data_IF_678293242835
#
_entry.id   IF_678293242835
#
_cell.length_a   1.000
_cell.length_b   1.000
_cell.length_c   1.000
_cell.angle_alpha   90.00
_cell.angle_beta   90.00
_cell.angle_gamma   90.00
#
_symmetry.space_group_name_H-M   'P 1'
#
loop_
_entity.id
_entity.type
_entity.pdbx_description
1 polymer ?
#
# COMPACT_ATOMS: atom_id res chain seq x y z
N UNK A 1 -38.14 13.79 8.72
CA UNK A 1 -37.77 12.73 8.55
C UNK A 1 -36.94 11.98 7.26
N UNK A 2 -36.69 12.94 6.64
CA UNK A 2 -35.12 12.90 5.64
C UNK A 2 -33.72 12.46 6.21
N UNK A 3 -33.19 12.95 7.68
CA UNK A 3 -31.81 13.03 7.55
C UNK A 3 -31.55 11.08 7.71
N UNK A 4 -32.53 10.64 9.07
CA UNK A 4 -32.56 9.02 8.48
C UNK A 4 -32.31 8.14 7.44
N UNK A 5 -32.66 8.57 6.62
CA UNK A 5 -32.96 7.74 5.49
C UNK A 5 -30.84 8.17 4.66
N UNK A 6 -30.83 9.33 4.54
CA UNK A 6 -29.01 9.66 4.45
C UNK A 6 -28.09 8.73 5.21
N UNK A 7 -28.86 8.36 6.53
CA UNK A 7 -27.15 7.42 7.09
C UNK A 7 -27.82 6.04 6.82
N UNK A 8 -29.16 5.20 5.87
CA UNK A 8 -29.34 4.33 5.91
C UNK A 8 -28.17 3.95 4.90
N UNK A 9 -27.61 4.58 3.58
CA UNK A 9 -26.94 4.49 2.67
C UNK A 9 -25.80 3.85 3.35
N UNK A 10 -25.13 4.61 4.49
CA UNK A 10 -23.70 4.58 4.92
C UNK A 10 -23.98 3.14 5.59
N UNK A 11 -25.40 2.75 5.76
CA UNK A 11 -25.55 1.33 6.30
C UNK A 11 -24.89 0.05 5.48
N UNK A 12 -24.44 0.39 4.21
CA UNK A 12 -24.23 -0.48 2.94
C UNK A 12 -22.67 -0.05 3.08
N UNK A 13 -22.14 -1.29 3.52
CA UNK A 13 -20.42 -1.24 4.11
C UNK A 13 -19.69 -0.95 2.64
N UNK A 14 -20.22 -2.00 1.83
CA UNK A 14 -19.74 -1.48 0.49
C UNK A 14 -19.66 -0.01 -0.11
N UNK A 15 -21.02 0.94 -0.20
CA UNK A 15 -21.35 2.12 0.28
C UNK A 15 -20.34 2.85 0.58
N UNK A 16 -20.12 2.83 1.94
CA UNK A 16 -18.70 3.54 2.31
C UNK A 16 -17.86 3.22 2.09
N UNK A 17 -17.46 1.99 1.57
CA UNK A 17 -16.07 1.78 1.03
C UNK A 17 -15.65 2.77 -0.06
N UNK A 18 -16.58 2.45 -1.01
CA UNK A 18 -16.55 3.15 -2.33
C UNK A 18 -16.34 4.91 -1.85
N UNK A 19 -17.22 4.88 -1.30
CA UNK A 19 -17.28 7.05 -0.51
C UNK A 19 -15.99 7.15 -0.05
N UNK A 20 -15.29 6.35 1.02
CA UNK A 20 -14.27 6.54 1.36
C UNK A 20 -12.76 6.39 0.80
N UNK A 21 -13.05 5.66 -0.64
CA UNK A 21 -11.79 5.94 -1.61
C UNK A 21 -11.98 6.90 -2.11
N UNK A 22 -13.31 7.62 -2.53
CA UNK A 22 -13.22 8.42 -3.41
C UNK A 22 -12.63 9.82 -2.82
N UNK A 23 -12.95 10.13 -1.36
CA UNK A 23 -12.47 10.90 -0.59
C UNK A 23 -11.21 11.28 -0.77
N UNK A 24 -10.76 9.69 -0.32
CA UNK A 24 -8.93 9.37 -0.34
C UNK A 24 -8.46 10.10 -1.34
N UNK A 25 -9.11 9.55 -2.63
CA UNK A 25 -8.16 10.04 -4.17
C UNK A 25 -8.63 11.68 -4.13
N UNK A 26 -9.47 12.21 -3.67
CA UNK A 26 -9.65 13.84 -3.50
C UNK A 26 -8.96 14.33 -2.79
N UNK A 27 -8.58 13.97 -1.35
CA UNK A 27 -7.92 14.37 -0.39
C UNK A 27 -6.01 14.35 -0.95
N UNK A 28 -5.70 13.45 -1.42
CA UNK A 28 -4.07 13.07 -1.76
C UNK A 28 -4.58 13.94 -3.14
N UNK A 29 -5.15 13.89 -4.03
CA UNK A 29 -5.41 14.49 -5.24
C UNK A 29 -4.82 15.98 -5.11
N UNK A 30 -5.56 16.72 -3.89
CA UNK A 30 -5.12 17.76 -3.54
C UNK A 30 -3.87 18.05 -2.81
N UNK A 31 -3.76 17.48 -1.98
CA UNK A 31 -2.08 17.69 -1.08
C UNK A 31 -1.26 16.88 -2.05
N UNK A 32 -1.07 16.43 -2.70
CA UNK A 32 0.24 15.76 -3.97
C UNK A 32 -0.50 15.55 -5.26
N UNK A 33 -0.76 17.10 -6.11
CA UNK A 33 -1.82 16.93 -7.36
C UNK A 33 -0.46 16.32 -8.08
N UNK A 34 0.89 16.43 -8.49
CA UNK A 34 1.38 16.20 -9.46
C UNK A 34 2.06 14.95 -9.25
N UNK A 35 1.88 14.15 -8.32
CA UNK A 35 2.75 13.12 -7.70
C UNK A 35 1.87 11.74 -7.03
N UNK A 36 0.32 12.47 -7.06
CA UNK A 36 -0.37 11.55 -6.47
C UNK A 36 -1.07 10.55 -7.79
N UNK A 37 -1.15 11.19 -8.74
CA UNK A 37 -1.95 10.38 -9.96
C UNK A 37 -1.17 9.76 -10.93
N UNK A 38 0.16 9.87 -10.67
CA UNK A 38 1.10 9.24 -11.56
C UNK A 38 0.78 7.80 -11.87
N UNK A 39 1.27 7.45 -13.14
CA UNK A 39 1.10 5.74 -13.31
C UNK A 39 2.14 4.85 -12.66
N UNK A 40 3.36 5.59 -12.04
CA UNK A 40 4.15 4.76 -11.13
C UNK A 40 3.67 4.59 -10.03
N UNK A 41 2.70 5.31 -9.43
CA UNK A 41 2.59 5.92 -7.59
C UNK A 41 1.57 5.01 -7.90
N UNK A 42 0.68 4.97 -9.14
CA UNK A 42 -0.64 3.69 -8.83
C UNK A 42 -0.17 2.42 -9.11
N UNK A 43 0.76 2.06 -9.84
CA UNK A 43 0.87 1.11 -10.70
C UNK A 43 2.35 0.77 -8.81
N UNK A 44 2.85 1.36 -7.64
CA UNK A 44 3.39 0.92 -6.85
C UNK A 44 2.18 0.52 -5.87
N UNK A 45 1.43 0.91 -5.98
CA UNK A 45 0.26 0.89 -4.74
C UNK A 45 -0.55 -0.49 -5.35
N UNK A 46 -0.57 -1.03 -6.89
CA UNK A 46 -1.31 -2.11 -7.24
C UNK A 46 -0.01 -3.32 -7.03
N UNK A 47 0.46 -3.23 -6.66
CA UNK A 47 1.98 -3.97 -6.73
C UNK A 47 1.72 -4.80 -5.05
N UNK A 48 1.54 -3.28 -4.10
CA UNK A 48 1.50 -3.60 -2.81
C UNK A 48 0.21 -4.59 -2.55
N UNK A 49 -1.24 -3.87 -2.98
CA UNK A 49 -2.13 -4.82 -2.44
C UNK A 49 -1.94 -6.05 -2.93
N UNK A 50 -1.40 -7.39 -3.82
CA UNK A 50 -1.25 -8.40 -4.17
C UNK A 50 -0.53 -8.97 -2.71
N UNK A 51 0.57 -8.27 -2.42
CA UNK A 51 1.44 -8.66 -1.66
C UNK A 51 0.68 -8.81 -0.46
N UNK A 52 0.26 -7.50 0.02
CA UNK A 52 -0.83 -7.40 1.76
C UNK A 52 -1.49 -8.73 1.68
N UNK A 53 -2.66 -8.90 0.68
CA UNK A 53 -3.39 -10.14 0.56
C UNK A 53 -2.41 -11.79 0.12
N UNK A 54 -1.29 -11.61 -0.09
CA UNK A 54 -0.45 -12.92 0.42
C UNK A 54 0.03 -12.85 1.44
N UNK A 55 0.60 -11.78 2.28
CA UNK A 55 0.50 -11.83 4.13
C UNK A 55 -0.33 -12.33 4.68
N UNK A 56 -1.48 -11.43 4.36
CA UNK A 56 -2.96 -12.13 4.77
C UNK A 56 -3.53 -13.30 5.16
N UNK A 57 -2.97 -14.27 3.82
CA UNK A 57 -3.37 -15.64 3.85
C UNK A 57 -2.76 -16.19 4.95
N UNK A 58 -1.30 -15.60 5.15
CA UNK A 58 -0.25 -16.49 5.86
C UNK A 58 -0.91 -16.14 7.47
N UNK A 59 -1.45 -15.13 8.03
CA UNK A 59 -1.68 -14.11 9.36
C UNK A 59 -3.01 -15.34 9.36
N UNK A 60 -3.61 -15.52 8.05
CA UNK A 60 -5.37 -16.83 8.61
C UNK A 60 -4.64 -17.84 9.33
N UNK A 61 -3.73 -18.28 8.60
CA UNK A 61 -3.49 -19.72 9.37
C UNK A 61 -2.90 -19.61 11.12
N UNK A 62 -2.49 -18.72 11.36
CA UNK A 62 -1.61 -18.43 12.99
C UNK A 62 -3.04 -18.01 14.02
N UNK A 63 -4.33 -17.44 12.94
CA UNK A 63 -5.47 -17.09 13.75
C UNK A 63 -6.28 -18.04 13.84
N UNK A 64 -6.07 -18.78 12.97
CA UNK A 64 -7.17 -20.15 12.97
C UNK A 64 -6.41 -21.13 14.25
N UNK A 65 -5.11 -21.22 14.16
CA UNK A 65 -4.78 -22.11 15.42
C UNK A 65 -4.61 -21.20 16.76
N UNK A 66 -5.53 -20.10 16.83
CA UNK A 66 -5.57 -19.86 18.45
C UNK A 66 -4.69 -18.48 19.18
N UNK A 67 -3.43 -18.28 18.21
CA UNK A 67 -1.97 -17.46 18.14
C UNK A 67 -2.35 -16.26 17.38
N UNK A 68 -1.58 -15.26 18.23
CA UNK A 68 -1.90 -13.86 17.91
C UNK A 68 -0.80 -13.81 17.56
N UNK A 69 0.05 -13.82 16.19
CA UNK A 69 1.22 -13.69 15.77
C UNK A 69 1.47 -12.60 14.57
N UNK A 70 1.57 -11.75 15.19
CA UNK A 70 2.11 -10.49 13.91
C UNK A 70 3.61 -10.42 13.47
N UNK A 71 4.18 -11.34 13.87
CA UNK A 71 5.79 -11.17 13.70
C UNK A 71 5.75 -11.51 11.99
N UNK A 72 5.07 -11.78 10.88
CA UNK A 72 5.44 -11.60 9.85
C UNK A 72 5.20 -10.69 9.25
N UNK A 73 4.34 -9.71 9.96
CA UNK A 73 4.17 -8.43 9.18
C UNK A 73 4.92 -7.64 9.68
N UNK A 74 5.48 -8.00 11.14
CA UNK A 74 7.13 -7.00 11.36
C UNK A 74 7.83 -6.89 10.79
N UNK A 75 8.52 -8.50 10.43
CA UNK A 75 8.96 -8.92 9.74
C UNK A 75 9.41 -8.56 8.12
N UNK A 76 8.28 -8.19 7.37
CA UNK A 76 8.23 -8.01 5.88
C UNK A 76 8.55 -6.56 6.13
N UNK A 77 8.37 -5.50 6.69
CA UNK A 77 8.30 -4.46 6.93
C UNK A 77 9.35 -4.01 7.41
N UNK A 78 9.79 -4.49 8.45
CA UNK A 78 11.68 -4.54 8.52
C UNK A 78 12.68 -5.46 7.46
N UNK A 79 12.29 -6.34 6.61
CA UNK A 79 13.17 -5.99 5.35
C UNK A 79 13.10 -4.65 4.52
N UNK A 80 11.56 -4.42 4.16
CA UNK A 80 11.87 -3.13 3.59
C UNK A 80 12.34 -2.00 4.01
N UNK A 81 12.82 -1.49 5.15
CA UNK A 81 13.37 -0.35 5.49
C UNK A 81 14.60 -0.93 5.24
N UNK A 82 15.25 -2.17 5.90
CA UNK A 82 16.69 -2.74 5.52
C UNK A 82 16.96 -2.30 3.95
N UNK A 83 15.83 -2.96 3.51
CA UNK A 83 16.32 -2.93 1.78
C UNK A 83 16.86 -1.54 1.55
N UNK A 84 15.76 -0.66 1.74
CA UNK A 84 15.66 0.63 1.24
C UNK A 84 16.71 1.36 2.41
N UNK A 85 17.19 1.20 3.10
CA UNK A 85 18.96 1.75 3.91
C UNK A 85 19.86 1.48 3.08
N UNK A 86 20.00 0.24 2.72
CA UNK A 86 21.21 -0.77 2.42
C UNK A 86 20.75 0.00 0.59
N UNK A 87 19.34 0.20 0.14
CA UNK A 87 19.55 1.13 -1.50
C UNK A 87 20.25 2.78 -1.40
N UNK A 88 19.74 3.11 -0.28
CA UNK A 88 20.57 4.73 0.31
C UNK A 88 21.91 4.58 0.70
N UNK A 89 22.43 4.08 1.41
CA UNK A 89 23.62 3.85 1.45
C UNK A 89 24.70 3.46 0.54
N UNK A 90 24.12 2.66 -0.47
CA UNK A 90 25.43 1.55 -1.43
C UNK A 90 24.80 1.63 -2.83
N UNK A 91 24.06 2.82 -3.07
CA UNK A 91 23.48 3.19 -4.63
C UNK A 91 24.39 4.25 -4.86
N UNK A 92 25.42 3.97 -5.72
CA UNK A 92 25.91 5.46 -6.41
C UNK A 92 25.30 6.11 -6.79
N UNK A 93 25.64 7.72 -6.53
CA UNK A 93 25.46 8.54 -7.60
C UNK A 93 24.99 8.76 -8.99
N UNK A 94 25.54 7.80 -9.50
CA UNK A 94 25.66 7.44 -11.04
C UNK A 94 24.03 6.57 -11.54
N UNK A 95 24.34 5.97 -10.56
CA UNK A 95 23.16 4.41 -10.44
C UNK A 95 21.26 5.76 -10.91
N UNK A 96 21.37 6.58 -10.77
CA UNK A 96 20.18 7.18 -10.91
C UNK A 96 19.74 8.01 -12.65
N UNK A 97 21.26 7.74 -13.04
CA UNK A 97 21.35 7.98 -14.42
C UNK A 97 21.45 7.10 -15.83
N UNK A 98 19.87 6.84 -16.15
CA UNK A 98 20.34 6.02 -17.74
C UNK A 98 20.08 4.42 -17.34
N UNK A 99 21.00 3.83 -16.68
CA UNK A 99 21.02 2.56 -16.89
C UNK A 99 20.68 1.85 -14.85
N UNK A 100 20.35 2.77 -13.97
CA UNK A 100 20.18 1.57 -12.54
C UNK A 100 18.78 1.66 -13.07
N UNK A 101 17.80 1.63 -13.94
CA UNK A 101 16.39 1.34 -13.92
C UNK A 101 16.55 -0.26 -14.37
N UNK A 102 17.41 -0.93 -14.75
CA UNK A 102 17.34 -2.50 -14.79
C UNK A 102 17.49 -3.17 -13.46
N UNK A 103 18.40 -2.44 -12.75
CA UNK A 103 18.71 -3.28 -11.13
C UNK A 103 17.46 -2.67 -10.48
N UNK A 104 16.64 -1.73 -10.61
CA UNK A 104 15.51 -1.73 -9.48
C UNK A 104 14.47 -2.02 -10.07
N UNK A 105 14.35 -2.58 -11.35
CA UNK A 105 13.13 -3.61 -11.46
C UNK A 105 13.98 -5.28 -11.23
N UNK A 106 14.73 -5.51 -10.80
CA UNK A 106 15.31 -6.98 -9.94
C UNK A 106 14.75 -6.65 -8.86
N UNK A 107 14.65 -5.93 -8.15
CA UNK A 107 14.58 -5.67 -7.21
C UNK A 107 12.96 -5.63 -6.83
N UNK A 108 12.30 -5.39 -7.37
CA UNK A 108 10.74 -5.72 -7.62
C UNK A 108 10.23 -7.27 -8.06
#
# INVERSE_FOLDING_TARGET
MEIKQRIKWFQNEYAMLSILIVIILLLMGILNPTRFFRIRNLQSMAFQLPELGLLSLGMMLIMLTGGINLSIIASANLSGILMALVLNRMAPPETFSGAGTGIMLLAI
#
